data_IF_538572280186
#
_entry.id   IF_538572280186
#
_cell.length_a   1.000
_cell.length_b   1.000
_cell.length_c   1.000
_cell.angle_alpha   90.00
_cell.angle_beta   90.00
_cell.angle_gamma   90.00
#
_symmetry.space_group_name_H-M   'P 1'
#
loop_
_entity.id
_entity.type
_entity.pdbx_description
1 polymer ?
#
# COMPACT_ATOMS: atom_id res chain seq x y z
N UNK A 1 -21.37 1.90 12.02
CA UNK A 1 -20.59 2.87 10.58
C UNK A 1 -19.63 3.76 11.60
N UNK A 2 -19.96 4.46 12.03
CA UNK A 2 -19.32 5.73 12.61
C UNK A 2 -18.11 5.65 13.45
N UNK A 3 -18.16 4.77 14.50
CA UNK A 3 -17.35 4.17 15.02
C UNK A 3 -15.91 3.49 13.98
N UNK A 4 -16.24 2.72 13.43
CA UNK A 4 -15.48 1.78 12.49
C UNK A 4 -14.89 2.72 11.73
N UNK A 5 -15.60 3.84 11.08
CA UNK A 5 -14.58 5.08 10.55
C UNK A 5 -13.85 5.50 11.22
N UNK A 6 -14.18 5.96 12.16
CA UNK A 6 -13.46 6.71 13.37
C UNK A 6 -12.22 5.49 14.06
N UNK A 7 -12.49 4.72 14.26
CA UNK A 7 -11.48 4.00 14.07
C UNK A 7 -9.89 3.72 13.05
N UNK A 8 -10.86 3.28 11.69
CA UNK A 8 -9.89 3.80 10.97
C UNK A 8 -8.92 4.61 10.59
N UNK A 9 -9.80 5.78 10.61
CA UNK A 9 -9.31 7.21 10.49
C UNK A 9 -8.41 8.03 11.40
N UNK A 10 -8.58 7.29 12.93
CA UNK A 10 -8.04 7.60 13.61
C UNK A 10 -6.22 6.81 13.33
N UNK A 11 -6.46 5.30 13.64
CA UNK A 11 -5.35 4.91 13.11
C UNK A 11 -4.55 5.25 11.93
N UNK A 12 -4.92 5.59 11.03
CA UNK A 12 -4.23 6.63 9.93
C UNK A 12 -4.03 7.79 10.10
N UNK A 13 -4.36 8.42 11.16
CA UNK A 13 -3.82 10.01 11.81
C UNK A 13 -2.67 9.60 12.60
N UNK A 14 -2.83 8.69 13.38
CA UNK A 14 -1.79 8.40 14.32
C UNK A 14 -0.76 7.78 13.41
N UNK A 15 -1.16 6.69 12.40
CA UNK A 15 0.30 6.24 11.17
C UNK A 15 1.25 7.81 10.90
N UNK A 16 -0.05 8.27 10.34
CA UNK A 16 0.76 10.35 10.05
C UNK A 16 1.64 11.07 11.05
N UNK A 17 1.15 10.81 12.31
CA UNK A 17 1.87 11.89 13.05
C UNK A 17 2.89 10.86 13.32
N UNK A 18 2.93 9.21 13.42
CA UNK A 18 4.38 8.69 13.72
C UNK A 18 5.43 9.02 12.59
N UNK A 19 5.01 9.05 11.59
CA UNK A 19 5.63 9.36 10.43
C UNK A 19 6.55 10.45 10.46
N UNK A 20 6.06 11.65 10.80
CA UNK A 20 6.63 12.40 11.00
C UNK A 20 7.35 13.18 12.17
N UNK A 21 6.89 12.53 13.69
CA UNK A 21 7.31 12.50 14.59
C UNK A 21 9.24 11.49 14.37
N UNK A 22 9.03 10.48 13.88
CA UNK A 22 10.63 9.89 13.79
C UNK A 22 11.21 9.93 12.35
N UNK A 23 10.81 11.00 11.55
CA UNK A 23 11.22 10.89 10.17
C UNK A 23 11.66 10.15 9.47
N UNK A 24 10.38 9.36 9.16
CA UNK A 24 10.34 8.17 8.42
C UNK A 24 10.48 8.40 6.88
N UNK A 25 10.92 7.64 5.89
CA UNK A 25 10.72 7.92 4.70
C UNK A 25 9.71 7.34 3.57
N UNK A 26 8.88 6.95 4.82
CA UNK A 26 7.85 6.16 4.12
C UNK A 26 6.38 6.75 4.46
N UNK A 27 5.55 7.22 3.31
CA UNK A 27 4.20 7.50 3.66
C UNK A 27 3.58 7.06 5.09
N UNK A 28 3.30 8.14 6.13
CA UNK A 28 2.26 7.74 7.05
C UNK A 28 1.36 6.75 7.00
N UNK A 29 0.58 6.99 6.08
CA UNK A 29 -0.66 6.16 5.45
C UNK A 29 -0.05 4.64 5.89
N UNK A 30 1.38 4.15 4.83
CA UNK A 30 1.45 2.65 5.28
C UNK A 30 1.56 2.56 6.55
N UNK A 31 2.14 3.32 7.48
CA UNK A 31 2.30 3.15 9.15
C UNK A 31 1.12 2.56 9.65
N UNK A 32 -0.18 3.84 9.44
CA UNK A 32 -1.16 3.31 9.42
C UNK A 32 -2.05 2.04 9.31
N UNK A 33 -1.88 1.63 8.34
CA UNK A 33 -2.04 0.32 7.86
C UNK A 33 -1.48 -0.62 8.46
N UNK A 34 0.27 -0.84 8.90
CA UNK A 34 0.70 -1.67 10.15
C UNK A 34 0.21 -2.12 11.13
N UNK A 35 -0.17 -0.21 11.23
CA UNK A 35 -0.80 -0.57 13.32
C UNK A 35 -2.14 -1.28 13.05
N UNK A 36 -3.21 -1.00 11.89
CA UNK A 36 -4.40 -1.20 11.66
C UNK A 36 -4.08 -3.25 11.56
N UNK A 37 -2.97 -3.69 11.08
CA UNK A 37 -2.60 -5.08 10.79
C UNK A 37 -2.81 -5.59 12.06
N UNK A 38 -1.76 -4.76 13.18
CA UNK A 38 -1.18 -5.34 14.34
C UNK A 38 -2.47 -5.51 15.07
N UNK A 39 -3.51 -4.68 14.95
CA UNK A 39 -5.15 -4.53 15.84
C UNK A 39 -5.46 -6.07 15.72
N UNK A 40 -5.47 -6.29 13.85
CA UNK A 40 -6.25 -7.34 13.46
C UNK A 40 -5.82 -8.69 14.12
N UNK A 41 -4.16 -8.76 13.83
CA UNK A 41 -3.67 -10.08 14.16
C UNK A 41 -3.57 -10.46 15.59
N UNK A 42 -3.53 -8.59 16.63
CA UNK A 42 -3.80 -9.49 17.92
C UNK A 42 -4.83 -9.63 18.22
N UNK A 43 -6.00 -9.58 17.67
CA UNK A 43 -7.61 -9.78 18.05
C UNK A 43 -8.18 -8.58 18.91
N UNK A 44 -7.37 -7.76 19.22
CA UNK A 44 -8.07 -6.45 19.86
C UNK A 44 -8.77 -5.93 19.05
N UNK A 45 -8.66 -5.90 17.43
CA UNK A 45 -10.01 -5.40 16.43
C UNK A 45 -10.52 -6.54 16.04
N UNK A 46 -12.09 -7.28 16.36
CA UNK A 46 -12.29 -7.77 15.34
C UNK A 46 -12.38 -7.42 13.64
N UNK A 47 -12.07 -8.47 12.86
CA UNK A 47 -12.78 -7.60 11.15
C UNK A 47 -13.88 -7.50 11.01
N UNK A 48 -14.66 -8.40 11.56
CA UNK A 48 -16.44 -8.28 10.96
C UNK A 48 -16.70 -6.88 11.81
N UNK A 49 -16.07 -5.99 12.78
CA UNK A 49 -16.30 -4.96 13.05
C UNK A 49 -15.97 -3.82 11.98
N UNK A 50 -14.68 -4.22 11.36
CA UNK A 50 -14.47 -3.10 10.48
C UNK A 50 -14.79 -3.44 9.03
N UNK A 51 -15.25 -4.48 8.41
CA UNK A 51 -15.28 -5.12 7.04
C UNK A 51 -16.47 -4.36 6.43
N UNK A 52 -17.41 -3.72 7.21
CA UNK A 52 -18.70 -2.88 6.35
C UNK A 52 -18.10 -1.72 6.01
N UNK A 53 -17.32 -1.08 7.06
CA UNK A 53 -17.15 0.41 6.02
C UNK A 53 -15.96 0.66 5.45
N UNK A 54 -15.34 -0.70 5.44
CA UNK A 54 -13.83 -0.69 4.81
C UNK A 54 -14.35 -0.88 3.39
N UNK A 55 -15.28 -2.31 3.54
CA UNK A 55 -15.54 -2.24 1.50
C UNK A 55 -16.82 -0.98 1.55
N UNK A 56 -17.71 -0.33 1.92
CA UNK A 56 -18.16 1.14 1.74
C UNK A 56 -17.21 1.73 1.02
N UNK A 57 -16.25 2.19 1.85
CA UNK A 57 -15.18 3.56 1.31
C UNK A 57 -14.61 2.48 0.22
N UNK A 58 -14.05 1.37 -0.04
CA UNK A 58 -13.61 0.68 -1.13
C UNK A 58 -14.61 0.88 -2.26
N UNK A 59 -15.50 0.79 -2.33
CA UNK A 59 -16.53 0.51 -3.11
C UNK A 59 -16.91 2.44 -3.85
N UNK A 60 -16.37 3.15 -2.95
CA UNK A 60 -16.66 4.48 -3.34
C UNK A 60 -15.24 5.34 -3.43
N UNK A 61 -13.75 4.40 -4.02
CA UNK A 61 -12.82 4.77 -3.41
C UNK A 61 -12.45 5.89 -4.58
N UNK A 62 -13.50 5.99 -6.17
CA UNK A 62 -13.57 6.84 -6.82
C UNK A 62 -14.03 7.63 -6.97
N UNK A 63 -14.75 8.11 -5.68
CA UNK A 63 -15.68 9.26 -5.61
C UNK A 63 -14.78 10.38 -4.58
N UNK A 64 -13.42 9.66 -3.42
CA UNK A 64 -12.93 9.92 -2.55
C UNK A 64 -11.39 10.44 -3.38
N UNK A 65 -11.05 9.44 -4.38
CA UNK A 65 -10.17 9.93 -5.31
C UNK A 65 -10.05 11.24 -6.24
N UNK A 66 -11.55 11.59 -6.45
CA UNK A 66 -11.91 12.28 -7.06
C UNK A 66 -11.91 13.58 -6.99
N UNK A 67 -11.25 14.69 -5.84
CA UNK A 67 -10.93 16.07 -5.39
C UNK A 67 -9.82 15.64 -5.89
N UNK A 68 -8.39 15.11 -4.98
CA UNK A 68 -7.15 15.32 -5.17
C UNK A 68 -6.95 15.60 -6.64
N UNK A 69 -7.61 14.34 -7.31
CA UNK A 69 -7.43 14.13 -9.24
C UNK A 69 -7.74 15.46 -9.78
N UNK A 70 -8.56 16.04 -9.03
CA UNK A 70 -9.16 17.31 -9.88
C UNK A 70 -8.40 18.35 -9.41
N UNK A 71 -8.07 18.35 -8.23
CA UNK A 71 -6.62 19.70 -7.78
C UNK A 71 -5.49 19.43 -8.62
N UNK A 72 -4.80 18.25 -8.72
CA UNK A 72 -3.42 17.93 -9.74
C UNK A 72 -4.09 18.12 -10.51
N UNK A 73 -4.78 17.71 -11.84
CA UNK A 73 -5.23 18.48 -12.85
C UNK A 73 -4.97 20.01 -13.61
N UNK A 74 -5.64 20.88 -12.05
CA UNK A 74 -5.84 22.13 -12.08
C UNK A 74 -4.35 23.05 -11.61
N UNK A 75 -3.79 21.97 -11.16
CA UNK A 75 -2.35 22.55 -10.53
C UNK A 75 -1.58 22.75 -12.05
N UNK A 76 -1.69 21.77 -13.31
CA UNK A 76 -1.59 21.51 -14.77
C UNK A 76 -0.73 21.74 -15.20
N UNK A 77 -0.32 23.07 -15.23
CA UNK A 77 1.08 23.98 -15.80
C UNK A 77 2.27 23.27 -16.04
N UNK A 78 2.13 22.04 -15.23
CA UNK A 78 3.61 21.44 -15.23
C UNK A 78 3.88 20.02 -15.79
N UNK A 79 2.31 19.98 -15.96
CA UNK A 79 1.36 18.38 -16.48
C UNK A 79 1.60 18.55 -18.38
N UNK A 80 1.28 19.73 -18.89
CA UNK A 80 1.35 19.83 -20.60
C UNK A 80 2.68 19.65 -20.81
N UNK A 81 2.77 18.88 -21.58
CA UNK A 81 4.09 18.42 -22.52
C UNK A 81 4.52 17.24 -21.79
N UNK A 82 4.27 17.23 -20.60
CA UNK A 82 5.08 15.94 -19.97
C UNK A 82 4.55 14.28 -19.98
N UNK A 83 3.21 14.27 -20.04
CA UNK A 83 2.02 13.57 -19.67
C UNK A 83 2.62 12.21 -20.47
N UNK A 84 2.83 12.10 -21.89
CA UNK A 84 3.62 11.40 -22.46
C UNK A 84 4.82 10.65 -21.91
N UNK A 85 5.60 11.02 -21.60
CA UNK A 85 6.63 10.57 -20.10
C UNK A 85 6.41 10.09 -19.70
N UNK A 86 5.58 10.48 -18.53
CA UNK A 86 4.93 9.90 -17.72
C UNK A 86 4.76 8.57 -17.35
N UNK A 87 3.57 8.82 -18.94
CA UNK A 87 3.09 7.19 -19.02
C UNK A 87 4.22 6.23 -19.30
N UNK A 88 4.89 6.34 -20.57
CA UNK A 88 6.10 5.70 -20.75
C UNK A 88 6.66 5.48 -19.70
N UNK A 89 7.38 5.98 -18.62
CA UNK A 89 8.11 6.12 -17.65
C UNK A 89 7.48 4.92 -16.57
N UNK A 90 6.07 5.03 -16.24
CA UNK A 90 5.23 4.08 -15.15
C UNK A 90 5.31 3.11 -15.74
N UNK A 91 4.65 2.64 -17.19
CA UNK A 91 4.50 1.56 -17.55
C UNK A 91 6.29 0.80 -18.18
N UNK A 92 7.43 1.51 -17.92
CA UNK A 92 8.53 1.15 -18.45
C UNK A 92 8.82 0.52 -16.75
N UNK A 93 8.95 1.13 -15.67
CA UNK A 93 9.12 0.60 -14.59
C UNK A 93 8.16 -0.32 -13.74
N UNK A 94 7.05 -0.25 -14.53
CA UNK A 94 6.05 -1.04 -13.98
C UNK A 94 6.80 -2.63 -14.41
N UNK A 95 7.11 -2.53 -15.65
CA UNK A 95 7.50 -3.90 -16.23
C UNK A 95 8.92 -4.43 -15.86
N UNK A 96 9.74 -3.17 -15.71
CA UNK A 96 11.14 -3.29 -15.07
C UNK A 96 10.94 -3.85 -13.68
N UNK A 97 10.01 -3.55 -12.65
CA UNK A 97 9.86 -3.95 -11.73
C UNK A 97 9.50 -5.36 -11.36
N UNK A 98 8.21 -5.77 -12.38
CA UNK A 98 7.53 -6.99 -12.18
C UNK A 98 8.55 -7.81 -12.31
N UNK A 99 9.73 -7.30 -13.66
CA UNK A 99 10.33 -8.39 -13.96
C UNK A 99 11.57 -8.66 -13.48
N UNK A 100 12.33 -7.65 -12.23
CA UNK A 100 13.22 -8.01 -11.27
C UNK A 100 13.14 -8.74 -10.55
N UNK A 101 11.29 -8.39 -9.70
CA UNK A 101 10.97 -9.17 -8.63
C UNK A 101 10.73 -10.77 -9.16
N UNK A 102 10.50 -11.20 -10.16
CA UNK A 102 10.36 -12.33 -10.83
C UNK A 102 11.19 -12.98 -10.43
N UNK A 103 12.05 -12.59 -11.30
CA UNK A 103 13.89 -13.05 -11.06
C UNK A 103 14.22 -13.31 -9.92
N UNK A 104 14.05 -12.56 -9.13
CA UNK A 104 14.18 -12.86 -7.71
C UNK A 104 13.42 -13.64 -6.36
N UNK A 105 12.23 -13.34 -6.63
CA UNK A 105 11.50 -14.55 -6.29
C UNK A 105 11.67 -15.98 -6.49
N UNK A 106 11.89 -16.30 -7.84
CA UNK A 106 12.41 -18.01 -9.01
C UNK A 106 13.79 -17.89 -8.17
N UNK A 107 14.38 -17.29 -7.79
CA UNK A 107 15.80 -17.59 -7.56
C UNK A 107 15.89 -18.21 -6.06
N UNK A 108 14.84 -17.42 -4.99
CA UNK A 108 14.78 -17.61 -4.31
C UNK A 108 13.86 -18.82 -3.76
N UNK A 109 13.09 -19.25 -4.60
CA UNK A 109 12.61 -20.37 -4.71
C UNK A 109 13.80 -21.99 -4.65
N UNK A 110 14.19 -21.44 -6.07
CA UNK A 110 15.57 -22.72 -6.41
C UNK A 110 16.40 -22.83 -5.36
N UNK A 111 16.60 -21.51 -4.67
CA UNK A 111 18.10 -21.97 -3.36
C UNK A 111 17.67 -22.26 -2.48
N UNK A 112 15.83 -22.72 -2.32
CA UNK A 112 15.37 -23.32 -0.95
C UNK A 112 14.92 -24.59 -1.54
N UNK A 113 14.43 -25.32 -2.77
CA UNK A 113 14.37 -26.33 -3.41
C UNK A 113 15.60 -26.96 -2.87
N UNK A 114 17.09 -26.67 -3.21
CA UNK A 114 18.11 -27.25 -3.56
C UNK A 114 18.44 -27.03 -1.83
N UNK A 115 18.45 -26.63 -1.48
CA UNK A 115 19.29 -26.66 0.39
C UNK A 115 17.80 -27.80 1.03
N UNK A 116 16.39 -27.65 0.93
CA UNK A 116 15.75 -28.61 1.80
C UNK A 116 15.98 -29.99 0.98
N UNK A 117 16.45 -30.32 -0.64
CA UNK A 117 17.22 -31.73 -0.88
C UNK A 117 18.19 -31.99 0.00
N UNK A 118 19.31 -31.11 -0.16
CA UNK A 118 20.45 -31.61 0.58
C UNK A 118 20.36 -31.72 1.97
N UNK A 119 19.27 -31.55 2.49
CA UNK A 119 18.50 -31.36 3.67
C UNK A 119 18.47 -33.17 4.36
N UNK A 120 17.37 -33.51 2.80
CA UNK A 120 16.94 -34.68 3.15
C UNK A 120 17.68 -36.26 2.78
N UNK A 121 18.85 -35.80 2.31
CA UNK A 121 20.20 -36.42 1.85
C UNK A 121 21.36 -36.90 2.82
N UNK A 122 21.06 -36.14 4.23
CA UNK A 122 22.12 -36.14 4.71
C UNK A 122 21.42 -36.72 6.10
#
# INVERSE_FOLDING_TARGET
>A
MLTEFLIITSLNYIGVVVAKILHLPIPGTIIGLILLFIFLATKQLKLERIEKISNFLLENMTILFLPPAINLIAAGSFLEGQILKIIFLMVATTFFTMGITGKVVQFLIEKKEERDERNHRG
#
